data_IF_558294109148
#
_entry.id   IF_558294109148
#
_cell.length_a   1.000
_cell.length_b   1.000
_cell.length_c   1.000
_cell.angle_alpha   90.00
_cell.angle_beta   90.00
_cell.angle_gamma   90.00
#
_symmetry.space_group_name_H-M   'P 1'
#
loop_
_entity.id
_entity.type
_entity.pdbx_description
1 polymer ?
#
# COMPACT_ATOMS: atom_id res chain seq x y z
N UNK A 1 -33.22 5.50 -25.67
CA UNK A 1 -33.09 4.00 -25.15
C UNK A 1 -32.55 4.34 -24.06
N UNK A 2 -32.96 3.79 -22.85
CA UNK A 2 -33.58 3.98 -21.22
C UNK A 2 -32.12 3.07 -20.11
N UNK A 3 -31.09 3.34 -20.57
CA UNK A 3 -30.06 2.41 -19.78
C UNK A 3 -30.52 2.53 -18.52
N UNK A 4 -31.20 1.20 -18.35
CA UNK A 4 -31.62 0.72 -17.08
C UNK A 4 -30.22 0.02 -16.62
N UNK A 5 -29.97 0.71 -15.43
CA UNK A 5 -28.59 0.46 -14.61
C UNK A 5 -29.59 -1.16 -14.13
N UNK A 6 -28.83 -2.07 -14.28
CA UNK A 6 -28.98 -3.39 -13.86
C UNK A 6 -27.95 -3.13 -12.40
N UNK A 7 -28.89 -2.71 -11.30
CA UNK A 7 -27.90 -3.11 -9.83
C UNK A 7 -27.27 -4.30 -9.40
N UNK A 8 -26.07 -4.45 -10.11
CA UNK A 8 -25.44 -5.88 -9.72
C UNK A 8 -25.10 -5.94 -8.09
N UNK A 9 -26.31 -6.49 -7.51
CA UNK A 9 -25.88 -7.32 -6.41
C UNK A 9 -25.11 -7.96 -6.32
N UNK A 10 -23.63 -7.71 -6.14
CA UNK A 10 -22.61 -8.20 -5.33
C UNK A 10 -22.95 -9.24 -4.60
N UNK A 11 -23.02 -10.60 -4.49
CA UNK A 11 -23.13 -11.27 -3.27
C UNK A 11 -21.88 -11.54 -3.02
N UNK A 12 -21.00 -10.58 -2.19
CA UNK A 12 -19.71 -10.49 -1.19
C UNK A 12 -19.57 -10.86 0.39
N UNK A 13 -20.67 -11.70 -0.27
CA UNK A 13 -19.92 -12.18 2.31
C UNK A 13 -19.19 -13.15 1.67
N UNK A 14 -18.29 -12.69 2.46
CA UNK A 14 -16.80 -13.28 2.98
C UNK A 14 -17.60 -14.23 4.30
N UNK A 15 -17.17 -15.23 4.66
CA UNK A 15 -17.84 -15.91 5.75
C UNK A 15 -17.32 -15.22 7.06
N UNK A 16 -17.75 -14.25 7.60
CA UNK A 16 -17.36 -14.03 8.67
C UNK A 16 -16.75 -14.85 9.79
N UNK A 17 -17.85 -16.12 9.76
CA UNK A 17 -17.72 -16.96 10.55
C UNK A 17 -16.12 -18.26 10.30
N UNK A 18 -16.25 -18.44 8.89
CA UNK A 18 -14.83 -19.51 8.96
C UNK A 18 -13.48 -18.06 8.95
N UNK A 19 -13.62 -16.67 8.67
CA UNK A 19 -12.37 -15.73 9.22
C UNK A 19 -12.27 -15.79 10.78
N UNK A 20 -13.45 -15.72 11.70
CA UNK A 20 -13.25 -15.95 12.98
C UNK A 20 -12.57 -17.34 13.15
N UNK A 21 -13.50 -18.29 12.80
CA UNK A 21 -12.58 -19.63 13.20
C UNK A 21 -11.25 -20.05 12.62
N UNK A 22 -11.09 -19.12 11.67
CA UNK A 22 -9.38 -19.12 11.24
C UNK A 22 -8.80 -18.67 11.87
N UNK A 23 -8.96 -17.13 12.63
CA UNK A 23 -8.66 -16.71 13.74
C UNK A 23 -8.32 -17.51 14.83
N UNK A 24 -9.23 -17.37 15.19
CA UNK A 24 -9.05 -18.64 16.48
C UNK A 24 -8.07 -19.85 16.16
N UNK A 25 -7.98 -20.73 15.35
CA UNK A 25 -6.70 -21.68 14.82
C UNK A 25 -5.71 -20.82 15.24
N UNK A 26 -5.70 -20.12 14.50
CA UNK A 26 -3.97 -18.94 14.40
C UNK A 26 -3.28 -18.86 15.67
N UNK A 27 -4.43 -18.65 16.60
CA UNK A 27 -4.12 -18.43 17.98
C UNK A 27 -3.91 -19.56 18.59
N UNK A 28 -4.66 -20.34 18.84
CA UNK A 28 -4.04 -21.77 19.07
C UNK A 28 -2.43 -22.55 18.57
N UNK A 29 -2.26 -21.66 17.44
CA UNK A 29 -1.14 -22.74 16.59
C UNK A 29 0.01 -21.56 16.68
N UNK A 30 -0.29 -20.20 17.88
CA UNK A 30 0.66 -19.22 17.90
C UNK A 30 1.04 -18.30 16.59
N UNK A 31 0.32 -18.20 15.68
CA UNK A 31 0.07 -17.72 14.37
C UNK A 31 -0.26 -16.58 14.58
N UNK A 32 -0.14 -15.76 13.85
CA UNK A 32 -0.19 -14.12 13.64
C UNK A 32 -1.18 -13.70 12.77
N UNK A 33 -2.41 -13.51 12.38
CA UNK A 33 -3.44 -13.44 11.19
C UNK A 33 -3.94 -12.10 11.49
N UNK A 34 -3.53 -11.34 10.00
CA UNK A 34 -3.68 -9.90 10.02
C UNK A 34 -4.99 -10.03 8.99
N UNK A 35 -5.98 -9.42 9.34
CA UNK A 35 -7.05 -9.25 8.46
C UNK A 35 -6.79 -8.10 7.94
N UNK A 36 -7.13 -8.10 6.09
CA UNK A 36 -6.96 -6.87 5.43
C UNK A 36 -8.34 -6.31 5.62
N UNK A 37 -8.17 -4.40 5.67
CA UNK A 37 -9.06 -3.67 6.38
C UNK A 37 -10.12 -3.70 5.09
N UNK A 38 -11.51 -3.91 5.28
CA UNK A 38 -12.26 -3.47 3.89
C UNK A 38 -12.85 -2.65 3.34
N UNK A 39 -12.56 -0.97 4.66
CA UNK A 39 -12.91 0.14 4.38
C UNK A 39 -12.09 0.92 3.90
N UNK A 40 -10.49 0.89 3.54
CA UNK A 40 -9.88 1.81 3.15
C UNK A 40 -9.80 1.74 1.35
N UNK A 41 -9.90 0.31 0.99
CA UNK A 41 -9.20 0.02 -0.42
C UNK A 41 -9.86 -1.99 -0.34
N UNK A 42 -10.85 -2.45 -1.76
CA UNK A 42 -11.10 -3.50 -1.90
C UNK A 42 -9.97 -4.40 -2.13
N UNK A 43 -9.48 -5.19 -0.73
CA UNK A 43 -8.51 -6.11 -1.81
C UNK A 43 -8.18 -6.85 -2.54
N UNK A 44 -7.78 -7.03 -3.54
CA UNK A 44 -7.98 -7.87 -4.60
C UNK A 44 -7.74 -9.24 -4.26
N UNK A 45 -8.61 -9.70 -3.75
CA UNK A 45 -8.86 -11.32 -3.37
C UNK A 45 -8.36 -12.10 -2.25
N UNK A 46 -7.65 -10.48 -1.64
CA UNK A 46 -6.99 -11.39 0.03
C UNK A 46 -8.01 -11.16 0.87
N UNK A 47 -8.08 -11.96 2.03
CA UNK A 47 -8.62 -11.51 3.02
C UNK A 47 -7.93 -11.37 4.13
N UNK A 48 -6.62 -11.88 4.52
CA UNK A 48 -5.71 -11.57 5.34
C UNK A 48 -4.18 -11.90 5.07
N UNK A 49 -3.65 -11.74 6.02
CA UNK A 49 -1.83 -12.34 6.21
C UNK A 49 -1.90 -13.37 7.13
N UNK A 50 -1.04 -14.34 6.94
CA UNK A 50 -0.61 -15.28 7.74
C UNK A 50 1.31 -15.15 8.41
N UNK A 51 1.32 -15.43 9.41
CA UNK A 51 2.89 -15.36 10.06
C UNK A 51 2.51 -16.04 11.28
N UNK A 52 3.80 -17.15 11.04
CA UNK A 52 3.58 -18.08 11.90
C UNK A 52 4.41 -17.93 13.22
N UNK A 53 5.46 -17.12 13.44
CA UNK A 53 5.79 -16.95 14.73
C UNK A 53 6.14 -15.29 14.72
N UNK A 54 5.95 -14.46 15.70
CA UNK A 54 6.27 -13.00 15.79
C UNK A 54 7.55 -12.51 15.45
N UNK A 55 8.28 -13.25 14.74
CA UNK A 55 9.46 -12.76 14.09
C UNK A 55 10.18 -13.38 13.03
N UNK A 56 8.91 -14.16 12.62
CA UNK A 56 8.83 -15.15 11.25
C UNK A 56 8.90 -13.98 10.08
N UNK A 57 10.48 -14.10 9.40
CA UNK A 57 10.72 -14.09 7.93
C UNK A 57 9.46 -14.43 6.71
N UNK A 58 8.84 -15.21 7.55
CA UNK A 58 7.79 -15.94 6.22
C UNK A 58 6.69 -16.10 6.36
N UNK A 59 5.76 -14.86 5.44
CA UNK A 59 4.45 -14.77 5.51
C UNK A 59 4.12 -15.09 4.40
N UNK A 60 2.34 -15.86 4.25
CA UNK A 60 1.68 -15.84 3.23
C UNK A 60 0.20 -15.18 3.43
N UNK A 61 -0.36 -15.18 2.02
CA UNK A 61 -1.95 -14.80 1.95
C UNK A 61 -3.19 -15.50 2.23
N UNK A 62 -4.16 -15.67 3.01
CA UNK A 62 -4.53 -16.17 2.71
C UNK A 62 -5.97 -15.63 2.28
N UNK A 63 -6.77 -16.51 1.56
CA UNK A 63 -8.01 -16.42 0.76
C UNK A 63 -9.08 -17.01 1.41
N UNK A 64 -10.28 -17.20 2.54
CA UNK A 64 -11.08 -17.72 3.58
C UNK A 64 -11.73 -17.61 2.74
N UNK A 65 -13.19 -19.10 2.94
CA UNK A 65 -14.12 -19.23 2.14
C UNK A 65 -14.80 -20.23 3.32
N UNK A 66 -15.86 -20.43 3.49
CA UNK A 66 -17.09 -21.26 4.02
C UNK A 66 -18.18 -21.30 3.56
N UNK A 67 -18.34 -22.65 3.99
CA UNK A 67 -19.66 -23.48 3.76
C UNK A 67 -19.74 -24.98 2.90
N UNK A 68 -21.13 -25.19 3.10
CA UNK A 68 -21.10 -26.68 2.52
C UNK A 68 -20.86 -26.74 1.35
N UNK A 69 -21.94 -26.01 0.39
CA UNK A 69 -21.48 -25.38 -1.02
C UNK A 69 -20.23 -25.36 -1.59
N UNK A 70 -19.29 -25.79 -0.94
CA UNK A 70 -17.44 -26.08 -1.46
C UNK A 70 -17.47 -27.34 -1.37
N UNK A 71 -17.76 -28.69 -0.45
CA UNK A 71 -17.82 -29.86 -1.02
C UNK A 71 -18.61 -30.21 -1.78
N UNK A 72 -17.81 -31.05 -3.45
CA UNK A 72 -17.70 -31.80 -4.06
C UNK A 72 -17.03 -33.20 -4.11
N UNK A 73 -17.67 -34.27 -3.65
CA UNK A 73 -17.36 -35.89 -4.28
C UNK A 73 -16.06 -36.20 -3.61
N UNK A 74 -15.56 -35.79 -2.37
CA UNK A 74 -14.51 -36.05 -1.66
C UNK A 74 -13.06 -34.98 -1.55
N UNK A 75 -13.76 -33.77 -2.48
CA UNK A 75 -12.64 -32.55 -1.95
C UNK A 75 -13.58 -31.49 -2.01
N UNK A 76 -13.11 -30.59 -1.64
CA UNK A 76 -13.59 -28.87 -1.71
C UNK A 76 -13.04 -27.64 -2.69
N UNK A 77 -14.04 -27.48 -3.74
CA UNK A 77 -13.39 -26.29 -5.05
C UNK A 77 -13.31 -25.07 -4.50
N UNK A 78 -12.23 -24.42 -4.12
CA UNK A 78 -12.59 -23.09 -3.98
C UNK A 78 -12.93 -22.41 -5.37
N UNK A 79 -13.43 -21.88 -5.55
CA UNK A 79 -14.33 -20.94 -6.59
C UNK A 79 -14.15 -19.40 -6.83
N UNK A 80 -13.34 -19.46 -7.93
CA UNK A 80 -12.81 -17.63 -8.32
C UNK A 80 -13.13 -16.83 -9.50
N UNK A 81 -13.08 -16.40 -9.96
CA UNK A 81 -13.42 -15.83 -10.54
C UNK A 81 -11.70 -15.72 -11.43
N UNK A 82 -12.24 -14.55 -13.15
CA UNK A 82 -11.15 -14.85 -13.71
C UNK A 82 -9.90 -14.13 -13.07
N UNK A 83 -10.57 -12.72 -12.46
CA UNK A 83 -9.74 -11.74 -12.19
C UNK A 83 -9.00 -12.40 -11.11
N UNK A 84 -9.31 -12.72 -9.85
CA UNK A 84 -8.72 -13.04 -8.77
C UNK A 84 -7.87 -14.02 -9.08
N UNK A 85 -8.27 -15.59 -10.15
CA UNK A 85 -6.94 -16.37 -10.09
C UNK A 85 -5.69 -15.70 -11.07
N UNK A 86 -6.29 -14.80 -11.75
CA UNK A 86 -5.37 -13.89 -12.41
C UNK A 86 -4.18 -13.26 -11.00
N UNK A 87 -4.80 -12.56 -10.21
CA UNK A 87 -4.09 -11.79 -8.38
C UNK A 87 -2.98 -13.05 -8.49
N UNK A 88 -3.88 -14.14 -7.70
CA UNK A 88 -3.16 -14.87 -6.56
C UNK A 88 -2.46 -15.74 -7.46
N UNK A 89 -2.12 -16.31 -8.78
CA UNK A 89 -0.96 -16.80 -9.74
C UNK A 89 0.12 -15.96 -9.88
N UNK A 90 -0.07 -14.49 -9.55
CA UNK A 90 1.14 -13.76 -9.88
C UNK A 90 1.07 -12.66 -8.45
N UNK A 91 1.01 -13.72 -7.90
CA UNK A 91 1.22 -13.02 -5.96
C UNK A 91 2.32 -13.18 -5.77
N UNK A 92 3.00 -12.20 -5.23
CA UNK A 92 4.83 -12.46 -4.84
C UNK A 92 4.66 -13.57 -3.48
N UNK A 93 3.81 -13.03 -2.59
CA UNK A 93 4.02 -13.96 -1.64
C UNK A 93 2.80 -15.46 -2.17
N UNK A 94 3.41 -16.38 -1.48
CA UNK A 94 2.45 -17.71 -1.52
C UNK A 94 0.50 -17.48 -1.34
N UNK A 95 -0.24 -17.42 -1.76
CA UNK A 95 -1.82 -17.50 -1.70
C UNK A 95 -2.31 -18.78 -1.16
N UNK A 96 -2.91 -18.76 0.38
CA UNK A 96 -3.62 -20.23 0.19
C UNK A 96 -4.65 -20.12 0.51
N UNK A 97 -5.39 -20.84 -0.19
CA UNK A 97 -7.18 -21.20 -0.01
C UNK A 97 -7.25 -21.56 1.53
N UNK A 98 -7.98 -20.93 2.26
CA UNK A 98 -8.62 -21.46 4.05
C UNK A 98 -10.14 -22.19 3.44
N UNK A 99 -10.08 -23.20 3.55
CA UNK A 99 -11.81 -23.41 3.50
C UNK A 99 -12.56 -24.09 4.73
N UNK A 100 -13.47 -23.37 5.71
CA UNK A 100 -14.10 -23.75 6.27
C UNK A 100 -15.57 -24.36 6.48
N UNK A 101 -15.53 -25.67 6.86
CA UNK A 101 -16.57 -26.71 6.79
C UNK A 101 -17.75 -26.38 8.27
N UNK A 102 -18.35 -26.41 7.78
CA UNK A 102 -19.58 -26.20 9.06
C UNK A 102 -19.85 -27.62 9.53
N UNK A 103 -19.96 -28.16 8.91
CA UNK A 103 -20.44 -29.78 9.66
C UNK A 103 -19.63 -30.57 10.25
N UNK A 104 -18.48 -30.61 9.49
CA UNK A 104 -17.75 -31.34 10.69
C UNK A 104 -16.50 -29.97 11.67
N UNK A 105 -16.69 -28.82 11.06
CA UNK A 105 -16.38 -27.61 12.12
C UNK A 105 -14.81 -27.74 11.52
N UNK A 106 -14.36 -28.27 10.59
CA UNK A 106 -12.80 -28.36 9.59
C UNK A 106 -12.74 -26.98 9.16
N UNK A 107 -11.05 -26.99 9.50
CA UNK A 107 -10.73 -25.89 8.32
C UNK A 107 -9.78 -26.78 7.52
N UNK A 108 -9.58 -26.43 6.52
CA UNK A 108 -8.66 -27.18 5.00
C UNK A 108 -7.95 -26.16 4.48
N UNK A 109 -7.09 -26.57 3.80
CA UNK A 109 -6.41 -26.02 3.10
C UNK A 109 -5.63 -26.44 1.28
N UNK A 110 -5.52 -25.27 0.62
CA UNK A 110 -4.37 -25.24 -0.61
C UNK A 110 -3.85 -24.33 -0.89
N UNK A 111 -2.46 -24.58 -1.78
CA UNK A 111 -1.52 -23.76 -2.22
C UNK A 111 -2.49 -23.30 -3.57
N UNK A 112 -2.83 -22.25 -3.31
CA UNK A 112 -3.75 -21.66 -4.87
C UNK A 112 -2.50 -21.12 -5.68
N UNK A 113 -1.53 -20.28 -5.00
CA UNK A 113 -0.31 -19.35 -6.17
C UNK A 113 0.03 -20.70 -6.66
N UNK A 114 0.94 -22.01 -6.14
CA UNK A 114 1.25 -22.69 -6.67
C UNK A 114 0.27 -23.55 -7.86
N UNK A 115 -0.96 -24.15 -7.25
CA UNK A 115 -1.48 -24.79 -8.19
C UNK A 115 -1.96 -23.65 -9.40
N UNK A 116 -2.12 -22.72 -9.63
CA UNK A 116 -2.59 -21.63 -10.72
C UNK A 116 -1.29 -21.54 -11.62
N UNK A 117 0.17 -21.83 -10.87
CA UNK A 117 0.90 -21.85 -12.01
C UNK A 117 1.31 -23.16 -12.36
N UNK A 118 1.23 -23.96 -11.79
CA UNK A 118 1.18 -25.61 -12.36
C UNK A 118 0.53 -25.77 -13.95
N UNK A 119 -1.01 -24.98 -13.33
CA UNK A 119 -2.12 -26.10 -14.31
C UNK A 119 -2.86 -24.82 -15.13
N UNK A 120 -2.41 -23.79 -15.15
CA UNK A 120 -2.65 -22.63 -16.19
C UNK A 120 -4.36 -21.77 -15.88
N UNK A 121 -5.16 -21.06 -16.81
CA UNK A 121 -6.13 -20.03 -16.13
C UNK A 121 -7.52 -20.93 -16.17
N UNK A 122 -7.82 -22.24 -16.69
CA UNK A 122 -8.78 -22.77 -16.74
C UNK A 122 -9.57 -23.77 -15.40
N UNK A 123 -8.63 -24.37 -14.65
CA UNK A 123 -8.51 -24.98 -13.99
C UNK A 123 -9.22 -24.84 -12.03
N UNK A 124 -10.19 -25.43 -11.94
CA UNK A 124 -10.46 -25.20 -10.53
C UNK A 124 -9.68 -25.68 -9.80
N UNK A 125 -9.74 -24.61 -8.48
CA UNK A 125 -9.03 -25.31 -7.12
C UNK A 125 -9.19 -25.89 -6.33
N UNK A 126 -8.65 -27.38 -6.04
CA UNK A 126 -9.43 -27.74 -4.70
C UNK A 126 -8.03 -27.87 -3.81
N UNK A 127 -8.96 -28.58 -2.99
CA UNK A 127 -8.23 -28.63 -1.45
C UNK A 127 -8.86 -29.65 -1.23
N UNK A 128 -8.23 -31.41 -0.84
CA UNK A 128 -8.32 -32.32 -0.28
C UNK A 128 -8.74 -32.31 1.49
N UNK A 129 -9.82 -33.54 1.65
CA UNK A 129 -10.15 -33.50 3.18
C UNK A 129 -8.75 -33.92 3.73
N UNK A 130 -8.16 -34.69 3.13
CA UNK A 130 -6.07 -34.95 4.09
C UNK A 130 -5.27 -33.53 4.56
N UNK A 131 -5.63 -32.19 3.74
CA UNK A 131 -5.48 -30.79 4.18
C UNK A 131 -5.93 -30.29 5.11
N UNK A 132 -6.22 -31.07 6.28
CA UNK A 132 -7.11 -29.88 7.33
C UNK A 132 -6.06 -29.49 8.49
N UNK A 133 -6.33 -28.02 9.56
CA UNK A 133 -5.89 -27.71 10.05
C UNK A 133 -5.82 -28.03 11.88
N UNK A 134 -6.89 -28.32 11.68
CA UNK A 134 -7.30 -29.10 13.09
C UNK A 134 -6.50 -29.88 13.76
N UNK A 135 -5.72 -30.90 12.82
CA UNK A 135 -4.71 -31.69 13.54
C UNK A 135 -3.44 -31.13 13.59
N UNK A 136 -2.45 -31.37 14.68
CA UNK A 136 -0.89 -30.83 14.93
C UNK A 136 -0.44 -31.39 13.53
N UNK A 137 -0.36 -32.62 13.05
CA UNK A 137 0.38 -32.98 11.77
C UNK A 137 -0.06 -32.04 10.63
N UNK A 138 -1.73 -31.96 10.60
CA UNK A 138 -2.01 -31.09 9.47
C UNK A 138 -1.47 -29.69 8.99
N UNK A 139 -1.37 -29.21 10.47
CA UNK A 139 -0.67 -27.82 10.48
C UNK A 139 0.65 -27.63 10.36
N UNK A 140 1.37 -28.72 10.94
CA UNK A 140 2.86 -28.60 10.31
C UNK A 140 2.75 -29.17 9.47
N UNK A 141 2.48 -29.76 8.30
CA UNK A 141 2.36 -29.68 7.08
C UNK A 141 1.74 -28.29 6.26
N UNK A 142 1.00 -27.87 6.69
CA UNK A 142 1.10 -26.72 6.23
C UNK A 142 1.88 -25.62 6.14
N UNK A 143 2.42 -25.51 7.45
CA UNK A 143 3.62 -24.47 7.78
C UNK A 143 4.93 -24.99 6.67
N UNK A 144 5.30 -26.27 7.07
CA UNK A 144 6.00 -26.78 6.10
C UNK A 144 6.33 -26.39 4.70
N UNK A 145 5.29 -26.50 3.91
CA UNK A 145 4.74 -26.19 2.95
C UNK A 145 4.77 -24.88 2.36
N UNK A 146 4.41 -23.63 3.39
CA UNK A 146 3.91 -22.07 3.20
C UNK A 146 5.42 -21.38 2.94
N UNK A 147 6.25 -22.34 4.10
CA UNK A 147 7.74 -22.01 4.51
C UNK A 147 8.67 -22.09 2.89
N UNK A 148 8.43 -23.20 2.44
CA UNK A 148 8.80 -23.48 1.59
C UNK A 148 8.42 -23.11 0.19
N UNK A 149 7.24 -22.31 0.51
CA UNK A 149 6.86 -21.85 -0.98
C UNK A 149 6.99 -19.84 -0.77
N UNK A 150 7.25 -19.40 0.42
CA UNK A 150 7.53 -17.95 0.48
C UNK A 150 9.36 -18.10 0.00
N UNK A 151 9.77 -18.84 -0.39
CA UNK A 151 11.29 -18.32 -1.03
C UNK A 151 10.99 -18.19 -2.80
N UNK A 152 9.97 -18.28 -3.41
CA UNK A 152 9.91 -18.35 -4.86
C UNK A 152 9.33 -17.46 -5.51
N UNK A 153 9.04 -15.92 -4.74
CA UNK A 153 8.58 -14.59 -5.49
C UNK A 153 9.15 -13.44 -5.61
N UNK A 154 9.79 -12.82 -6.43
CA UNK A 154 10.86 -11.33 -6.48
C UNK A 154 9.85 -10.19 -6.67
N UNK A 155 9.92 -9.85 -5.27
CA UNK A 155 9.03 -8.36 -5.07
C UNK A 155 9.22 -7.57 -6.48
N UNK A 156 10.58 -7.03 -6.64
CA UNK A 156 11.16 -6.48 -7.46
C UNK A 156 10.30 -6.45 -8.95
N UNK A 157 10.43 -7.81 -9.34
CA UNK A 157 9.75 -7.71 -10.51
C UNK A 157 8.33 -7.90 -10.89
N UNK A 158 7.55 -8.03 -9.49
CA UNK A 158 6.05 -7.24 -9.36
C UNK A 158 5.41 -5.66 -9.82
N UNK A 159 7.03 -4.86 -8.61
CA UNK A 159 7.16 -3.40 -8.83
C UNK A 159 7.16 -3.46 -10.27
N UNK A 160 7.77 -4.03 -11.07
CA UNK A 160 8.30 -3.61 -12.61
C UNK A 160 7.11 -4.59 -13.09
N UNK A 161 5.73 -4.72 -12.80
CA UNK A 161 5.36 -4.78 -13.57
C UNK A 161 4.05 -3.99 -14.99
N UNK A 162 4.13 -4.31 -15.58
CA UNK A 162 3.22 -3.47 -16.84
C UNK A 162 1.48 -3.13 -16.14
N UNK A 163 1.48 -4.34 -14.88
CA UNK A 163 -0.34 -4.82 -14.88
C UNK A 163 -0.35 -3.66 -13.07
N UNK A 164 -1.01 -2.70 -13.68
CA UNK A 164 -1.66 -2.14 -12.25
C UNK A 164 -1.97 -3.11 -10.78
N UNK A 165 -2.75 -4.09 -11.33
CA UNK A 165 -2.80 -4.98 -10.45
C UNK A 165 -1.99 -5.54 -9.32
N UNK A 166 -0.68 -6.17 -10.46
CA UNK A 166 0.68 -6.28 -9.37
C UNK A 166 1.15 -5.56 -9.26
N UNK A 167 1.64 -4.39 -9.40
CA UNK A 167 2.47 -3.22 -8.28
C UNK A 167 1.55 -3.17 -7.12
N UNK A 168 -0.02 -2.99 -7.61
CA UNK A 168 -0.71 -2.62 -6.16
C UNK A 168 -0.63 -3.80 -4.93
N UNK A 169 -0.27 -5.23 -5.67
CA UNK A 169 -0.38 -6.21 -4.84
C UNK A 169 1.10 -6.13 -4.01
N UNK A 170 1.92 -5.76 -4.80
CA UNK A 170 3.50 -5.64 -4.37
C UNK A 170 3.67 -4.58 -3.91
N UNK A 171 2.71 -3.22 -3.42
CA UNK A 171 3.25 -2.22 -2.25
C UNK A 171 2.19 -3.22 -0.98
N UNK A 172 1.06 -3.63 -1.33
CA UNK A 172 0.49 -4.43 -0.49
C UNK A 172 1.32 -5.47 0.43
N UNK A 173 2.01 -6.35 -0.63
CA UNK A 173 2.60 -7.80 0.12
C UNK A 173 4.17 -6.65 1.07
N UNK A 174 4.82 -5.59 0.32
CA UNK A 174 5.49 -4.77 0.85
C UNK A 174 5.04 -4.04 2.42
N UNK A 175 3.93 -3.36 2.42
CA UNK A 175 3.52 -2.84 3.88
C UNK A 175 3.18 -4.30 5.38
N UNK A 176 2.59 -5.31 4.64
CA UNK A 176 2.42 -6.00 5.80
C UNK A 176 3.79 -7.15 5.87
N UNK A 177 4.45 -7.67 5.11
CA UNK A 177 5.82 -8.22 5.06
C UNK A 177 6.99 -7.72 5.31
N UNK A 178 7.15 -6.28 5.29
CA UNK A 178 8.23 -5.39 4.74
C UNK A 178 8.27 -5.46 6.76
N UNK A 179 7.85 -5.08 7.25
CA UNK A 179 7.82 -4.89 8.63
C UNK A 179 9.28 -5.33 9.65
N UNK A 180 9.53 -6.60 8.76
CA UNK A 180 10.75 -7.73 9.32
C UNK A 180 12.22 -7.51 8.50
N UNK A 181 12.40 -6.72 7.48
CA UNK A 181 13.34 -6.13 6.79
C UNK A 181 13.16 -4.70 6.02
N UNK A 182 14.11 -3.48 6.96
CA UNK A 182 13.56 -2.48 5.75
C UNK A 182 13.66 -2.00 4.51
N UNK A 183 15.17 -3.20 3.75
CA UNK A 183 15.20 -3.74 2.84
C UNK A 183 13.89 -3.72 1.45
N UNK A 184 12.90 -4.11 2.14
CA UNK A 184 11.52 -3.99 0.94
C UNK A 184 11.19 -2.28 0.82
N UNK A 185 11.29 -1.78 1.84
CA UNK A 185 10.79 -0.37 2.14
C UNK A 185 11.38 0.53 1.04
N UNK A 186 12.71 0.11 1.34
CA UNK A 186 13.91 1.01 0.37
C UNK A 186 14.03 0.47 -0.78
N UNK A 187 13.48 -1.14 -1.49
CA UNK A 187 13.29 -0.88 -2.71
C UNK A 187 11.77 -0.31 -3.26
N UNK A 188 10.81 -0.45 -2.59
CA UNK A 188 9.31 0.32 -2.62
C UNK A 188 9.84 1.86 -3.19
N UNK A 189 10.81 2.35 -2.11
CA UNK A 189 10.95 3.92 -2.66
C UNK A 189 12.23 4.14 -3.68
N UNK A 190 12.90 3.04 -3.95
CA UNK A 190 13.68 3.09 -5.20
C UNK A 190 12.75 2.96 -6.69
N UNK A 191 11.73 2.17 -6.52
CA UNK A 191 10.99 1.72 -7.77
C UNK A 191 9.73 2.54 -7.80
N UNK A 192 9.16 3.30 -6.69
CA UNK A 192 7.90 4.21 -6.59
C UNK A 192 7.45 5.14 -8.08
N UNK A 193 8.87 6.26 -8.67
CA UNK A 193 8.48 6.41 -9.49
C UNK A 193 7.86 5.98 -11.36
N UNK A 194 8.29 4.42 -10.65
CA UNK A 194 8.07 3.62 -12.20
C UNK A 194 6.76 3.10 -12.23
N UNK A 195 6.06 3.25 -10.99
CA UNK A 195 4.67 2.46 -10.63
C UNK A 195 3.72 3.58 -11.21
N UNK A 196 2.61 2.67 -11.74
CA UNK A 196 1.47 3.41 -12.35
C UNK A 196 0.71 4.37 -11.38
N UNK A 197 -0.33 5.23 -11.54
CA UNK A 197 -0.52 6.40 -10.42
C UNK A 197 -1.37 6.05 -9.32
N UNK A 198 -1.81 4.90 -9.06
CA UNK A 198 -2.78 3.82 -8.05
C UNK A 198 -1.88 3.63 -7.21
N UNK A 199 -0.92 2.35 -7.80
CA UNK A 199 0.01 2.00 -6.79
C UNK A 199 1.19 3.04 -6.49
N UNK A 200 1.39 4.35 -7.18
CA UNK A 200 2.05 5.26 -6.47
C UNK A 200 1.75 5.85 -5.61
N UNK A 201 0.86 5.86 -5.62
CA UNK A 201 -0.33 6.88 -4.40
C UNK A 201 -0.41 5.59 -3.08
N UNK A 202 0.02 4.40 -3.67
CA UNK A 202 -0.53 3.79 -2.51
C UNK A 202 1.49 3.44 -2.11
N UNK A 203 2.44 3.43 -2.79
CA UNK A 203 3.47 3.80 -2.06
C UNK A 203 3.72 4.84 -1.52
N UNK A 204 3.16 5.74 -1.39
CA UNK A 204 3.45 7.07 -1.21
C UNK A 204 2.51 7.02 0.65
N UNK A 205 1.23 6.42 0.64
CA UNK A 205 0.73 6.17 1.48
C UNK A 205 1.43 5.37 2.75
N UNK A 206 2.03 4.11 2.05
CA UNK A 206 2.72 2.91 2.65
C UNK A 206 4.05 3.57 3.21
N UNK A 207 5.29 4.64 2.52
CA UNK A 207 5.94 4.92 3.02
C UNK A 207 5.86 5.89 3.83
N UNK A 208 5.01 7.05 3.55
CA UNK A 208 4.39 8.44 4.64
C UNK A 208 4.57 7.51 6.00
N UNK A 209 4.47 6.30 6.26
CA UNK A 209 4.27 5.67 8.21
C UNK A 209 5.72 5.80 8.35
N UNK A 210 6.74 6.13 7.86
CA UNK A 210 8.08 6.18 8.24
C UNK A 210 8.81 7.37 8.62
N UNK A 211 8.04 8.34 8.20
CA UNK A 211 8.41 9.96 7.84
C UNK A 211 8.81 10.38 9.29
N UNK A 212 8.99 11.73 10.03
CA UNK A 212 8.65 12.31 11.11
C UNK A 212 7.50 12.85 11.12
N UNK A 213 6.41 12.30 10.56
CA UNK A 213 4.97 13.04 10.82
C UNK A 213 4.46 12.47 12.14
N UNK A 214 4.36 13.07 13.26
CA UNK A 214 4.12 12.38 14.96
C UNK A 214 2.77 11.71 14.57
N UNK A 215 2.01 11.71 13.68
CA UNK A 215 0.52 11.32 13.72
C UNK A 215 0.97 10.14 13.60
N UNK A 216 1.58 9.66 12.75
CA UNK A 216 1.82 7.73 12.82
C UNK A 216 2.79 7.42 14.05
N UNK A 217 2.68 7.46 15.07
CA UNK A 217 3.14 7.65 16.06
C UNK A 217 3.30 5.64 16.64
N UNK A 218 1.69 5.42 16.08
CA UNK A 218 1.31 4.43 16.59
C UNK A 218 1.77 3.48 15.62
N UNK A 219 2.14 3.45 14.52
CA UNK A 219 3.07 2.80 13.75
C UNK A 219 4.15 2.94 13.76
N UNK A 220 4.80 4.06 14.31
CA UNK A 220 6.31 3.71 14.66
C UNK A 220 6.74 2.72 16.06
N UNK A 221 5.77 2.65 17.23
CA UNK A 221 5.65 1.48 18.06
C UNK A 221 5.44 0.21 17.00
N UNK A 222 4.57 0.33 16.10
CA UNK A 222 4.73 -1.15 15.23
C UNK A 222 6.17 -1.66 14.58
N UNK A 223 6.76 -0.78 14.38
CA UNK A 223 8.06 -0.79 13.55
C UNK A 223 9.55 -0.87 14.09
N UNK A 224 9.33 -0.08 15.54
CA UNK A 224 10.81 0.25 16.08
C UNK A 224 10.99 1.69 15.57
N UNK A 225 12.01 2.61 16.78
CA UNK A 225 12.57 3.35 16.01
C UNK A 225 13.69 3.26 15.24
N UNK A 226 14.54 2.24 15.36
CA UNK A 226 15.82 1.88 14.65
C UNK A 226 15.25 1.47 13.13
N UNK A 227 14.02 1.43 12.70
CA UNK A 227 13.81 0.58 11.53
C UNK A 227 13.33 1.88 10.48
N UNK A 228 12.46 2.83 11.60
CA UNK A 228 11.94 4.02 10.78
C UNK A 228 13.23 4.56 10.36
N UNK A 229 14.25 4.86 11.27
CA UNK A 229 15.07 5.37 10.98
C UNK A 229 16.03 4.97 9.60
N UNK A 230 16.00 3.73 9.93
CA UNK A 230 17.03 3.46 8.39
C UNK A 230 16.87 3.04 7.55
N UNK A 231 15.06 3.27 7.17
CA UNK A 231 14.48 3.68 6.02
C UNK A 231 14.40 5.38 5.13
N UNK A 232 14.49 5.85 6.52
CA UNK A 232 14.07 7.59 6.31
C UNK A 232 15.48 7.98 5.94
N UNK A 233 16.38 7.18 5.62
CA UNK A 233 17.76 8.18 5.18
C UNK A 233 17.58 7.75 3.76
N UNK A 234 16.66 7.02 3.61
CA UNK A 234 16.76 7.04 2.18
C UNK A 234 15.79 8.13 1.25
N UNK A 235 14.79 8.71 1.87
CA UNK A 235 14.44 9.57 1.29
C UNK A 235 14.90 11.20 0.93
N UNK A 236 15.18 10.81 0.02
CA UNK A 236 16.09 11.94 -0.48
C UNK A 236 15.58 11.90 -2.23
N UNK A 237 15.39 13.03 -2.31
CA UNK A 237 14.49 12.97 -3.68
C UNK A 237 15.40 14.20 -4.58
N UNK A 238 15.47 13.21 -6.70
CA UNK A 238 15.84 14.36 -7.39
C UNK A 238 15.14 15.47 -7.15
N UNK A 239 15.39 16.44 -8.50
CA UNK A 239 14.33 17.57 -8.49
C UNK A 239 13.30 17.04 -9.10
N UNK A 240 12.96 15.88 -10.33
CA UNK A 240 12.47 15.51 -11.34
C UNK A 240 11.01 14.76 -10.31
N UNK A 241 11.84 14.01 -9.25
CA UNK A 241 11.12 12.72 -8.30
C UNK A 241 10.09 14.09 -7.06
N UNK A 242 10.41 14.98 -7.08
CA UNK A 242 9.45 16.45 -6.29
C UNK A 242 8.92 16.90 -6.67
N UNK A 243 8.85 17.10 -7.77
CA UNK A 243 7.92 17.50 -9.29
C UNK A 243 6.85 16.63 -9.46
N UNK A 244 6.87 15.49 -9.17
CA UNK A 244 6.24 14.24 -9.30
C UNK A 244 5.31 14.10 -7.75
N UNK A 245 5.84 14.15 -6.78
CA UNK A 245 5.34 14.63 -5.41
C UNK A 245 4.20 15.36 -5.09
N UNK A 246 4.71 16.29 -5.54
CA UNK A 246 4.00 17.57 -5.57
C UNK A 246 2.55 17.95 -6.55
N UNK A 247 2.96 17.18 -7.37
CA UNK A 247 1.74 16.67 -8.71
C UNK A 247 0.71 15.50 -7.87
N UNK A 248 0.96 14.95 -7.61
CA UNK A 248 -0.19 14.34 -6.46
C UNK A 248 -0.54 14.86 -5.35
N UNK A 249 -0.42 16.14 -4.58
CA UNK A 249 -0.88 16.42 -3.69
C UNK A 249 -2.42 16.99 -4.37
N UNK A 250 -3.37 16.12 -3.41
CA UNK A 250 -4.75 16.43 -3.53
C UNK A 250 -5.53 17.91 -3.67
N UNK A 251 -6.73 18.52 -4.02
CA UNK A 251 -7.22 20.20 -3.83
C UNK A 251 -7.40 20.09 -2.47
N UNK A 252 -7.62 18.74 -1.32
CA UNK A 252 -7.69 19.11 -0.01
C UNK A 252 -6.01 20.11 1.04
N UNK A 253 -5.24 20.17 0.00
CA UNK A 253 -3.80 20.13 0.27
C UNK A 253 -3.15 19.52 1.40
N UNK A 254 -2.74 20.58 2.30
CA UNK A 254 -1.35 19.79 2.93
C UNK A 254 -1.99 20.26 4.68
N UNK A 255 -2.66 19.13 4.65
CA UNK A 255 -3.32 19.12 6.34
C UNK A 255 -3.42 17.77 6.95
N UNK A 256 -3.12 18.00 8.35
CA UNK A 256 -3.70 16.89 9.53
C UNK A 256 -4.73 15.67 8.77
N UNK A 257 -4.21 14.53 8.40
CA UNK A 257 -4.95 13.48 7.86
C UNK A 257 -5.11 13.34 6.60
N UNK A 258 -4.97 14.38 5.46
CA UNK A 258 -4.59 14.34 4.15
C UNK A 258 -3.65 13.60 3.33
N UNK A 259 -3.58 12.73 2.46
CA UNK A 259 -3.00 12.61 1.66
C UNK A 259 -1.84 13.34 1.07
N UNK A 260 -2.00 14.73 0.78
CA UNK A 260 -1.16 15.70 0.93
C UNK A 260 -0.09 15.90 2.12
N UNK A 261 -0.45 15.35 3.27
CA UNK A 261 0.36 15.23 4.10
C UNK A 261 1.53 14.26 3.99
N UNK A 262 0.98 13.24 3.79
CA UNK A 262 2.05 11.61 3.68
C UNK A 262 2.97 12.76 2.69
N UNK A 263 2.46 13.08 1.55
CA UNK A 263 3.63 14.00 0.32
C UNK A 263 4.55 14.94 1.18
N UNK A 264 4.19 15.68 1.94
CA UNK A 264 4.86 16.66 2.85
C UNK A 264 5.86 16.10 3.37
N UNK A 265 5.75 15.11 4.46
CA UNK A 265 6.56 14.20 5.31
C UNK A 265 7.46 13.72 4.46
N UNK A 266 7.19 12.56 3.42
CA UNK A 266 7.95 12.38 2.34
C UNK A 266 8.91 13.48 1.72
N UNK A 267 9.03 14.35 0.94
CA UNK A 267 9.54 15.19 0.83
C UNK A 267 10.57 16.00 2.40
N UNK A 268 10.44 16.40 3.21
CA UNK A 268 11.07 16.63 4.22
C UNK A 268 11.72 15.41 4.89
N UNK A 269 11.53 14.02 4.60
CA UNK A 269 12.12 13.09 4.75
C UNK A 269 12.99 13.09 6.24
N UNK A 270 14.39 13.14 6.36
CA UNK A 270 14.85 13.50 7.99
C UNK A 270 15.59 15.14 7.50
N UNK A 271 16.11 15.38 8.50
CA UNK A 271 16.50 16.51 9.10
C UNK A 271 17.99 17.13 8.56
N UNK A 272 18.69 15.97 7.45
CA UNK A 272 20.15 16.31 6.90
C UNK A 272 20.27 16.64 5.32
N UNK A 273 18.73 16.76 4.80
CA UNK A 273 18.66 17.22 3.98
C UNK A 273 18.09 18.46 3.21
N UNK A 274 18.70 19.05 2.60
CA UNK A 274 17.53 20.49 2.27
C UNK A 274 16.65 20.47 0.87
N UNK A 275 15.45 20.30 1.79
CA UNK A 275 14.16 19.67 1.33
C UNK A 275 13.73 21.58 0.79
N UNK A 276 13.81 22.63 1.33
CA UNK A 276 13.50 23.28 0.97
C UNK A 276 13.96 24.24 -0.30
N UNK A 277 15.34 23.90 -1.00
CA UNK A 277 16.09 23.90 -2.13
C UNK A 277 15.86 23.32 -3.02
N UNK A 278 15.39 21.70 -2.74
CA UNK A 278 14.45 21.03 -3.72
C UNK A 278 13.46 21.32 -4.04
N UNK A 279 12.63 21.89 -3.02
CA UNK A 279 11.47 22.27 -3.77
C UNK A 279 11.14 23.39 -4.62
N UNK A 280 11.74 24.29 -4.11
CA UNK A 280 11.90 25.33 -4.67
C UNK A 280 12.56 25.10 -6.09
N UNK A 281 13.25 24.53 -6.08
CA UNK A 281 14.03 24.28 -7.62
C UNK A 281 13.13 23.28 -8.29
N UNK A 282 12.57 22.40 -7.58
CA UNK A 282 11.62 21.63 -8.51
C UNK A 282 9.97 22.57 -8.94
N UNK A 283 9.59 23.72 -7.69
CA UNK A 283 8.86 24.36 -8.35
C UNK A 283 9.35 25.79 -10.02
N UNK A 284 10.27 25.71 -9.91
CA UNK A 284 11.11 26.20 -10.91
C UNK A 284 10.59 25.36 -12.41
N UNK A 285 11.44 23.90 -11.74
CA UNK A 285 11.01 23.29 -12.70
C UNK A 285 10.20 22.24 -13.66
N UNK A 286 9.10 22.82 -12.62
CA UNK A 286 7.63 21.85 -12.66
C UNK A 286 6.89 23.53 -13.44
N UNK A 287 6.98 24.72 -13.35
CA UNK A 287 6.69 25.98 -13.97
C UNK A 287 7.15 26.02 -15.54
N UNK A 288 8.76 25.60 -15.49
CA UNK A 288 9.18 25.45 -16.83
C UNK A 288 8.33 24.11 -17.68
N UNK A 289 8.17 23.31 -17.44
CA UNK A 289 8.01 22.29 -18.28
C UNK A 289 6.19 22.23 -17.90
N UNK A 290 5.98 22.93 -17.99
CA UNK A 290 4.45 23.47 -17.66
C UNK A 290 3.04 22.74 -16.82
N UNK A 291 3.76 22.44 -16.03
CA UNK A 291 3.25 21.50 -14.35
C UNK A 291 2.52 22.23 -13.62
N UNK A 292 1.26 22.72 -13.80
CA UNK A 292 1.00 24.15 -12.87
C UNK A 292 0.57 23.50 -11.83
N UNK A 293 0.33 22.22 -11.23
CA UNK A 293 -0.06 21.66 -10.26
C UNK A 293 1.29 21.67 -9.15
N UNK A 294 1.89 20.78 -9.20
CA UNK A 294 3.39 20.98 -8.98
C UNK A 294 3.73 22.34 -8.83
N UNK A 295 4.47 23.30 -9.70
CA UNK A 295 4.42 24.56 -9.46
C UNK A 295 3.70 25.57 -8.37
N UNK A 296 1.99 25.09 -8.40
CA UNK A 296 1.45 25.78 -7.49
C UNK A 296 1.32 25.28 -5.66
N UNK A 297 1.22 24.00 -5.65
CA UNK A 297 1.76 23.16 -4.14
C UNK A 297 3.51 23.96 -4.14
N UNK A 298 4.70 23.85 -4.84
CA UNK A 298 5.77 24.03 -4.98
C UNK A 298 6.25 25.54 -4.22
N UNK A 299 5.19 26.18 -4.53
CA UNK A 299 5.21 28.00 -4.66
C UNK A 299 4.55 27.90 -2.86
N UNK A 300 3.61 27.36 -3.03
CA UNK A 300 2.76 27.45 -1.58
C UNK A 300 4.11 26.72 -0.21
N UNK A 301 4.77 25.93 -0.28
CA UNK A 301 5.34 25.41 0.06
C UNK A 301 6.83 25.78 0.62
N UNK A 302 7.32 26.38 -0.78
CA UNK A 302 8.14 27.23 -0.20
C UNK A 302 8.45 28.67 0.19
N UNK A 303 7.41 29.43 0.02
CA UNK A 303 6.73 30.84 0.54
C UNK A 303 7.00 30.18 2.09
N UNK A 304 5.95 29.23 2.47
CA UNK A 304 4.89 28.70 3.67
C UNK A 304 6.96 28.84 4.97
N UNK A 305 7.73 27.47 4.28
CA UNK A 305 9.13 27.90 5.03
C UNK A 305 9.95 28.92 5.39
N UNK A 306 9.59 30.18 4.61
CA UNK A 306 10.16 31.47 4.40
C UNK A 306 9.48 32.10 5.69
N UNK A 307 8.77 32.08 6.15
CA UNK A 307 7.90 32.21 7.39
C UNK A 307 7.41 34.05 7.37
N UNK A 308 8.32 34.73 8.14
CA UNK A 308 8.00 36.06 8.03
C UNK A 308 9.14 36.24 6.53
N UNK A 309 9.77 35.90 6.22
CA UNK A 309 10.56 36.24 5.01
C UNK A 309 9.72 36.20 3.71
N UNK A 310 8.16 35.59 3.87
CA UNK A 310 7.41 35.22 2.95
C UNK A 310 7.29 35.77 1.72
N UNK A 311 7.21 37.00 2.11
CA UNK A 311 6.89 38.25 0.80
C UNK A 311 7.54 38.65 -0.29
N UNK A 312 9.44 38.46 0.39
CA UNK A 312 10.49 38.70 -0.46
C UNK A 312 10.61 37.54 -0.89
N UNK A 313 10.46 35.94 -0.51
CA UNK A 313 10.73 34.80 -1.03
C UNK A 313 9.44 34.78 -2.41
N UNK A 314 8.59 34.93 -1.62
CA UNK A 314 7.69 35.00 -3.37
C UNK A 314 7.78 36.25 -4.36
N UNK A 315 8.40 37.36 -4.07
CA UNK A 315 8.97 37.84 -5.00
C UNK A 315 10.36 37.85 -5.81
N UNK A 316 11.24 37.20 -5.39
CA UNK A 316 12.54 36.76 -5.81
C UNK A 316 12.05 35.72 -7.18
N UNK A 317 10.94 34.46 -6.13
CA UNK A 317 10.36 33.26 -7.11
C UNK A 317 9.70 33.64 -7.69
N UNK A 318 8.46 34.71 -8.05
CA UNK A 318 7.87 35.23 -9.21
C UNK A 318 8.89 36.24 -10.35
N UNK A 319 10.11 37.01 -9.62
CA UNK A 319 11.14 37.34 -10.73
C UNK A 319 11.60 36.17 -11.39
N UNK A 320 12.27 35.44 -10.84
CA UNK A 320 12.89 34.30 -11.52
C UNK A 320 11.97 33.23 -12.31
N UNK A 321 10.79 33.42 -12.24
CA UNK A 321 9.49 32.60 -13.00
C UNK A 321 8.00 33.41 -13.32
N UNK A 322 7.96 34.34 -14.17
CA UNK A 322 7.01 34.90 -13.72
C UNK A 322 5.53 34.49 -13.96
N UNK A 323 5.86 33.35 -14.69
CA UNK A 323 4.48 32.55 -15.25
C UNK A 323 3.69 31.84 -14.23
N UNK A 324 4.19 32.03 -12.39
CA UNK A 324 4.09 31.89 -11.33
C UNK A 324 3.06 32.83 -10.94
N UNK A 325 2.62 33.92 -11.15
CA UNK A 325 1.88 34.69 -11.32
C UNK A 325 0.51 34.58 -11.46
N UNK A 326 0.17 33.68 -12.68
CA UNK A 326 -0.70 33.31 -13.19
C UNK A 326 -1.47 31.83 -12.53
N UNK A 327 -0.59 31.21 -11.83
CA UNK A 327 -1.27 30.07 -10.66
C UNK A 327 -2.23 30.59 -9.60
N UNK A 328 -3.36 29.31 -9.67
CA UNK A 328 -4.07 29.88 -8.80
C UNK A 328 -3.49 30.49 -6.88
N UNK A 329 -2.35 29.36 -6.42
CA UNK A 329 -1.62 29.65 -5.49
C UNK A 329 -0.85 31.11 -5.52
N UNK A 330 -0.93 31.56 -6.28
CA UNK A 330 -0.21 33.24 -6.43
C UNK A 330 -0.98 33.86 -5.23
N UNK A 331 -2.63 33.82 -5.85
CA UNK A 331 -3.35 34.57 -5.05
C UNK A 331 -3.56 34.42 -3.72
N UNK A 332 -3.32 32.47 -3.33
CA UNK A 332 -3.75 32.20 -2.07
C UNK A 332 -3.05 32.97 -1.32
N UNK A 333 -1.65 32.85 -1.48
CA UNK A 333 -0.33 33.04 -0.55
C UNK A 333 -0.26 34.72 -0.71
N UNK A 334 -0.72 35.89 -1.58
CA UNK A 334 -0.81 36.72 -1.27
C UNK A 334 -2.00 37.00 -0.17
N UNK A 335 -2.69 36.80 -0.54
CA UNK A 335 -3.92 36.74 0.36
C UNK A 335 -3.82 36.44 2.01
N UNK A 336 -2.86 35.12 1.99
CA UNK A 336 -2.27 35.17 3.25
C UNK A 336 -1.20 35.71 4.20
N UNK A 337 -0.22 36.30 2.88
CA UNK A 337 0.64 36.66 3.38
C UNK A 337 0.16 38.83 3.92
N UNK A 338 -0.93 38.93 3.11
CA UNK A 338 -1.39 40.31 3.37
C UNK A 338 -2.10 40.61 4.92
N UNK A 339 -2.75 39.15 5.34
CA UNK A 339 -3.36 39.24 6.34
C UNK A 339 -2.71 38.60 7.65
N UNK A 340 -1.98 37.81 7.28
CA UNK A 340 -0.88 37.18 8.42
C UNK A 340 0.51 37.43 8.56
N UNK A 341 1.23 37.99 7.35
CA UNK A 341 2.76 38.50 7.87
C UNK A 341 3.29 37.21 6.98
N UNK A 342 3.06 35.78 7.05
CA UNK A 342 3.50 34.98 7.03
C UNK A 342 1.80 33.72 6.20
N UNK A 343 2.59 32.82 5.77
CA UNK A 343 1.51 31.03 5.68
C UNK A 343 1.28 30.16 6.48
N UNK A 344 0.10 30.15 6.71
CA UNK A 344 -0.56 29.50 7.50
C UNK A 344 -0.90 28.50 6.90
N UNK A 345 -0.71 26.70 7.52
CA UNK A 345 -1.48 25.88 7.08
C UNK A 345 -1.62 25.10 8.35
N UNK A 346 -2.72 25.35 8.55
CA UNK A 346 -4.16 25.02 9.42
C UNK A 346 -3.45 23.65 9.77
N UNK A 347 -2.79 23.28 11.00
CA UNK A 347 -2.88 21.60 11.63
C UNK A 347 -4.13 21.22 12.18
#
# INVERSE_FOLDING_TARGET
>A
MTITTVEVKRSWVVDNHGVAVFKQRCLELEWEFHETSRVQQPSVGKDGYLEFTKDSVFCVAAQIKGGRSLWSTDQYELKANQIQRKSWKKSTIPVFGIIWDPETNGLYWCDITGTLQKQGKRDKIYTSSRNELNSKEGAKVFFDTAVAKCIAGSLALQLASDYISEQVSAVDDILYFGKYDPRHYILLRKMMFGLHNTALDHAIYVLGKFTLNYDAYLDKMLFGLKFCEDIRHHFRWTISEVVTLLSRIQDDGVYRGTFGQNIYWLIVGDDKWDYVKAVEDATILAATIGNKRAAAWGSILTVFWAKEEGESKLSKLVESRPLLKSLWSYKVIRDQLKHNGKIEMDG
#
